data_IF_877143162164
#
_entry.id   IF_877143162164
#
_cell.length_a   1.000
_cell.length_b   1.000
_cell.length_c   1.000
_cell.angle_alpha   90.00
_cell.angle_beta   90.00
_cell.angle_gamma   90.00
#
_symmetry.space_group_name_H-M   'P 1'
#
loop_
_entity.id
_entity.type
_entity.pdbx_description
1 polymer ?
#
# COMPACT_ATOMS: atom_id res chain seq x y z
N UNK A 1 10.25 7.96 39.40
CA UNK A 1 11.04 6.77 38.18
C UNK A 1 9.05 7.11 37.58
N UNK A 2 9.13 8.09 36.46
CA UNK A 2 8.03 8.26 35.73
C UNK A 2 8.38 7.27 34.27
N UNK A 3 8.06 6.13 34.09
CA UNK A 3 8.40 5.61 32.65
C UNK A 3 7.45 6.59 31.47
N UNK A 4 8.11 7.00 30.88
CA UNK A 4 7.42 7.89 29.61
C UNK A 4 6.72 6.65 28.64
N UNK A 5 5.66 7.11 28.03
CA UNK A 5 5.21 5.50 27.21
C UNK A 5 5.92 5.89 26.04
N UNK A 6 6.18 4.74 25.55
CA UNK A 6 6.64 5.09 23.70
C UNK A 6 5.43 5.65 22.57
N UNK A 7 5.84 6.59 22.42
CA UNK A 7 5.33 6.96 20.85
C UNK A 7 5.67 6.07 19.77
N UNK A 8 4.41 6.05 19.54
CA UNK A 8 4.08 5.06 18.25
C UNK A 8 5.57 6.16 16.99
N UNK A 9 6.09 5.44 16.31
CA UNK A 9 6.72 6.02 15.53
C UNK A 9 5.45 6.86 14.51
N UNK A 10 5.62 7.82 14.33
CA UNK A 10 4.76 8.76 13.45
C UNK A 10 5.51 8.07 12.27
N UNK A 11 4.52 7.50 11.34
CA UNK A 11 4.41 6.87 9.73
C UNK A 11 4.84 8.40 9.34
N UNK A 12 5.84 8.51 8.69
CA UNK A 12 6.02 9.74 7.53
C UNK A 12 5.37 9.36 7.16
N UNK A 13 4.63 11.12 6.90
CA UNK A 13 4.11 11.97 6.02
C UNK A 13 4.42 11.21 4.23
N UNK A 14 3.80 11.13 3.60
CA UNK A 14 3.88 10.64 2.32
C UNK A 14 3.99 12.16 1.72
N UNK A 15 5.64 12.20 1.35
CA UNK A 15 5.49 13.13 0.79
C UNK A 15 5.85 13.47 -0.65
N UNK A 16 5.62 14.80 -2.04
CA UNK A 16 5.28 14.66 -3.46
C UNK A 16 6.23 13.75 -4.33
N UNK A 17 7.71 13.55 -3.73
CA UNK A 17 8.63 13.17 -4.17
C UNK A 17 8.35 11.18 -4.52
N UNK A 18 7.34 10.93 -4.05
CA UNK A 18 7.01 9.72 -3.47
C UNK A 18 6.22 9.25 -4.57
N UNK A 19 5.67 9.95 -5.55
CA UNK A 19 4.46 9.71 -6.34
C UNK A 19 4.91 8.61 -7.09
N UNK A 20 4.20 8.00 -6.89
CA UNK A 20 4.06 5.92 -7.71
C UNK A 20 3.33 6.23 -9.26
N UNK A 21 4.25 5.69 -10.19
CA UNK A 21 3.48 5.11 -11.42
C UNK A 21 1.94 4.52 -11.19
N UNK A 22 0.82 5.06 -11.92
CA UNK A 22 -0.11 4.71 -12.25
C UNK A 22 -0.33 3.37 -13.68
N UNK A 23 -0.38 2.32 -13.27
CA UNK A 23 -0.17 1.35 -14.47
C UNK A 23 -1.43 1.00 -14.99
N UNK A 24 -1.11 1.20 -16.47
CA UNK A 24 -2.36 0.98 -17.36
C UNK A 24 -3.23 -0.33 -17.06
N UNK A 25 -4.22 -0.03 -17.41
CA UNK A 25 -5.45 -0.67 -17.29
C UNK A 25 -5.09 -2.05 -17.78
N UNK A 26 -4.95 -3.27 -16.65
CA UNK A 26 -4.76 -4.45 -16.65
C UNK A 26 -3.14 -5.00 -17.00
N UNK A 27 -2.04 -3.86 -16.72
CA UNK A 27 -0.91 -4.35 -16.35
C UNK A 27 -0.73 -4.48 -14.51
N UNK A 28 0.63 -5.19 -14.22
CA UNK A 28 0.78 -5.82 -12.78
C UNK A 28 1.67 -4.56 -12.43
N UNK A 29 1.26 -4.66 -10.86
CA UNK A 29 1.99 -3.65 -9.96
C UNK A 29 3.59 -3.90 -9.46
N UNK A 30 4.29 -2.95 -9.66
CA UNK A 30 5.58 -3.11 -9.28
C UNK A 30 5.85 -2.49 -7.95
N UNK A 31 5.97 -3.56 -6.84
CA UNK A 31 6.07 -3.19 -5.21
C UNK A 31 7.23 -4.00 -5.30
N UNK A 32 8.49 -3.79 -5.15
CA UNK A 32 9.70 -4.13 -4.67
C UNK A 32 10.61 -3.10 -4.37
N UNK A 33 10.33 -2.03 -3.21
CA UNK A 33 10.27 -1.46 -2.54
C UNK A 33 10.58 -2.06 -1.00
N UNK A 34 11.17 -1.77 -0.61
CA UNK A 34 11.08 -2.34 0.92
C UNK A 34 9.97 -1.96 1.63
N UNK A 35 9.62 -0.54 1.48
CA UNK A 35 8.13 0.53 2.21
C UNK A 35 6.73 -0.66 1.61
N UNK A 36 6.94 -1.63 0.84
CA UNK A 36 5.79 -2.88 0.70
C UNK A 36 5.83 -3.26 1.54
N UNK A 37 6.43 -3.93 2.18
CA UNK A 37 6.36 -5.00 3.35
C UNK A 37 6.35 -4.62 4.58
N UNK A 38 4.79 -5.21 5.10
CA UNK A 38 4.22 -5.12 6.67
C UNK A 38 5.42 -6.08 7.55
N UNK A 39 5.74 -5.50 8.25
CA UNK A 39 6.60 -5.95 9.19
C UNK A 39 5.74 -6.79 10.33
N UNK A 40 4.51 -6.65 10.23
CA UNK A 40 3.55 -7.25 11.76
C UNK A 40 2.16 -7.72 10.17
N UNK A 41 2.21 -8.83 10.43
CA UNK A 41 1.00 -9.43 9.62
C UNK A 41 -0.11 -9.75 10.14
N UNK A 42 -0.11 -9.13 10.85
CA UNK A 42 -1.71 -8.60 11.71
C UNK A 42 -2.71 -7.87 10.63
N UNK A 43 -2.25 -7.15 9.73
CA UNK A 43 -3.26 -6.05 9.59
C UNK A 43 -4.34 -6.73 8.47
N UNK A 44 -5.46 -6.81 8.10
CA UNK A 44 -6.31 -7.61 7.52
C UNK A 44 -6.08 -6.46 5.89
N UNK A 45 -6.18 -7.32 4.64
CA UNK A 45 -6.41 -6.90 3.41
C UNK A 45 -8.00 -5.53 3.31
N UNK A 46 -7.35 -4.55 3.05
CA UNK A 46 -8.46 -3.51 2.93
C UNK A 46 -9.72 -4.14 1.92
N UNK A 47 -8.92 -5.37 0.75
CA UNK A 47 -10.03 -6.04 -0.51
C UNK A 47 -10.70 -7.23 0.12
N UNK A 48 -10.08 -7.63 0.81
CA UNK A 48 -10.34 -9.63 1.31
C UNK A 48 -10.56 -10.21 2.67
N UNK A 49 -9.94 -8.91 3.56
CA UNK A 49 -10.36 -9.20 4.98
C UNK A 49 -9.11 -10.05 5.56
N UNK A 50 -8.41 -10.81 4.75
CA UNK A 50 -7.08 -12.06 5.47
C UNK A 50 -6.10 -11.51 5.63
N UNK A 51 -5.25 -11.45 6.41
CA UNK A 51 -3.87 -10.89 7.04
C UNK A 51 -2.93 -10.63 5.71
N UNK A 52 -2.57 -9.68 5.78
CA UNK A 52 -2.17 -9.13 4.31
C UNK A 52 0.04 -8.42 4.62
N UNK A 53 0.26 -9.20 4.00
CA UNK A 53 1.62 -8.89 4.06
C UNK A 53 2.53 -7.95 3.37
N UNK A 54 1.74 -7.23 2.62
CA UNK A 54 2.38 -6.42 1.85
C UNK A 54 0.85 -4.35 2.67
N UNK A 55 1.26 -3.70 1.86
CA UNK A 55 0.56 -2.34 1.75
C UNK A 55 1.13 -1.42 0.62
N UNK A 56 0.08 -0.77 0.05
CA UNK A 56 -0.22 -0.21 -1.02
C UNK A 56 0.72 1.11 -1.03
N UNK A 57 1.13 2.26 -2.05
CA UNK A 57 1.61 3.63 -1.89
C UNK A 57 1.25 4.26 -0.67
N UNK A 58 -0.02 4.29 -0.90
CA UNK A 58 -0.95 4.81 0.60
C UNK A 58 -1.03 3.95 2.11
N UNK A 59 -0.41 3.29 1.86
CA UNK A 59 -0.23 2.51 3.32
C UNK A 59 -1.42 1.73 3.72
N UNK A 60 -2.29 1.41 2.73
CA UNK A 60 -3.23 0.45 2.79
C UNK A 60 -2.95 -1.07 3.51
N UNK A 61 -3.41 -1.83 4.02
CA UNK A 61 -2.86 -3.29 3.97
C UNK A 61 -3.07 -4.04 2.79
N UNK A 62 -2.72 -4.91 2.07
CA UNK A 62 -3.62 -5.25 0.94
C UNK A 62 -2.33 -6.13 0.15
N UNK A 63 -3.32 -7.02 -0.10
CA UNK A 63 -2.21 -8.08 -1.19
C UNK A 63 -2.17 -7.68 -2.31
N UNK A 64 -0.99 -7.79 -2.85
CA UNK A 64 -0.52 -7.36 -4.24
C UNK A 64 -1.47 -7.78 -5.41
N UNK A 65 -1.91 -9.16 -5.47
CA UNK A 65 -2.89 -10.01 -6.51
C UNK A 65 -4.54 -9.09 -6.52
N UNK A 66 -4.66 -8.77 -4.97
CA UNK A 66 -5.83 -8.27 -4.77
C UNK A 66 -6.17 -6.69 -5.28
N UNK A 67 -5.22 -5.84 -5.12
CA UNK A 67 -4.89 -4.92 -6.02
C UNK A 67 -4.64 -4.31 -7.34
N UNK A 68 -4.11 -5.30 -8.08
CA UNK A 68 -4.48 -6.18 -9.87
C UNK A 68 -5.80 -5.88 -9.79
N UNK A 69 -6.00 -7.20 -9.08
CA UNK A 69 -7.84 -7.56 -9.70
C UNK A 69 -8.23 -6.13 -9.13
N UNK A 70 -8.54 -5.63 -8.62
CA UNK A 70 -8.92 -4.03 -8.25
C UNK A 70 -9.14 -3.63 -9.21
N UNK A 71 -7.50 -3.12 -9.51
CA UNK A 71 -6.97 -2.15 -10.66
C UNK A 71 -7.52 -2.47 -11.63
N UNK A 72 -8.09 -3.70 -12.57
CA UNK A 72 -8.28 -4.51 -13.68
C UNK A 72 -10.22 -3.96 -13.48
N UNK A 73 -10.79 -4.14 -12.24
CA UNK A 73 -11.82 -4.02 -12.57
C UNK A 73 -12.39 -2.17 -12.03
N UNK A 74 -11.75 -1.35 -12.06
CA UNK A 74 -12.16 -0.33 -11.66
C UNK A 74 -11.18 0.59 -12.05
N UNK A 75 -10.70 0.92 -13.71
CA UNK A 75 -9.67 1.07 -14.58
C UNK A 75 -9.53 3.18 -14.41
N UNK A 76 -11.16 3.60 -14.00
CA UNK A 76 -11.36 4.76 -13.71
C UNK A 76 -11.01 5.48 -12.34
N UNK A 77 -11.16 4.66 -11.40
CA UNK A 77 -10.37 4.99 -9.85
C UNK A 77 -9.01 4.48 -10.08
N UNK A 78 -8.37 3.53 -10.64
CA UNK A 78 -7.29 3.57 -11.14
C UNK A 78 -6.31 4.64 -11.45
N UNK A 79 -6.69 4.92 -12.25
CA UNK A 79 -6.46 6.72 -12.79
C UNK A 79 -6.05 8.15 -11.84
N UNK A 80 -6.84 7.59 -10.69
CA UNK A 80 -7.50 8.34 -9.18
C UNK A 80 -5.88 8.30 -8.43
N UNK A 81 -5.32 7.28 -8.76
CA UNK A 81 -3.66 6.91 -7.74
C UNK A 81 -4.06 6.01 -6.45
N UNK A 82 -5.15 5.31 -6.76
CA UNK A 82 -5.32 4.33 -5.31
C UNK A 82 -4.12 3.34 -5.28
N UNK A 83 -3.76 2.89 -6.24
CA UNK A 83 -2.67 1.74 -6.19
C UNK A 83 -1.80 2.40 -7.33
N UNK A 84 -0.73 2.81 -6.92
CA UNK A 84 0.10 2.98 -7.83
C UNK A 84 1.66 1.89 -8.00
N UNK A 85 2.44 1.58 -9.09
CA UNK A 85 3.64 0.90 -8.86
C UNK A 85 4.78 1.75 -8.08
N UNK A 86 6.20 1.59 -7.46
CA UNK A 86 6.95 2.07 -7.47
C UNK A 86 7.66 2.65 -8.50
N UNK A 87 7.66 4.12 -8.59
CA UNK A 87 8.12 4.64 -9.73
C UNK A 87 9.92 4.25 -10.33
#
# INVERSE_FOLDING_TARGET
MTTRPAQPAARRPFTEKDCGDVPPPGALLVWRDGRHYLHDDSAPCVLCTKPAHLRSHAGEAVHKICAETWLTAHPAEALRGRFVSDS
#
